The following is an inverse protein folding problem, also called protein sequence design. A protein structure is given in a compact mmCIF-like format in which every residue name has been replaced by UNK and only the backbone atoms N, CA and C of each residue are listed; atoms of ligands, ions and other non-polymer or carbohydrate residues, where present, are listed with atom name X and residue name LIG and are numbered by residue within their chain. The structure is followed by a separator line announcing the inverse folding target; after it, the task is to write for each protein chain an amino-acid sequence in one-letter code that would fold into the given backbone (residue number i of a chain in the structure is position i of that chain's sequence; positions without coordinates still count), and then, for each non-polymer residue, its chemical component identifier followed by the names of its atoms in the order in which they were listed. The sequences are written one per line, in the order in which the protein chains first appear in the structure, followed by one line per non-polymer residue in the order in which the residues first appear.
data_IF_948142501937
#
_entry.id   IF_948142501937
#
_cell.length_a   1.000
_cell.length_b   1.000
_cell.length_c   1.000
_cell.angle_alpha   90.00
_cell.angle_beta   90.00
_cell.angle_gamma   90.00
#
_symmetry.space_group_name_H-M   'P 1'
#
loop_
_entity.id
_entity.type
_entity.pdbx_description
1 polymer ?
#
# COMPACT_ATOMS: atom_id res chain seq x y z
N UNK A 1 -11.45 -30.11 -47.73
CA UNK A 1 -10.67 -30.41 -47.12
C UNK A 1 -10.25 -30.77 -45.91
N UNK A 2 -9.75 -32.08 -45.36
CA UNK A 2 -9.84 -32.08 -43.58
C UNK A 2 -8.37 -31.41 -43.41
N UNK A 3 -8.37 -30.73 -42.60
CA UNK A 3 -7.10 -29.56 -42.03
C UNK A 3 -6.50 -30.42 -40.44
N UNK A 4 -5.34 -30.89 -40.66
CA UNK A 4 -5.33 -31.44 -39.62
C UNK A 4 -4.88 -30.61 -38.91
N UNK A 5 -5.28 -30.91 -37.68
CA UNK A 5 -4.77 -30.38 -36.12
C UNK A 5 -3.12 -29.96 -36.12
N UNK A 6 -3.03 -28.94 -36.20
CA UNK A 6 -1.47 -28.53 -35.70
C UNK A 6 -1.45 -28.23 -34.34
N UNK A 7 -0.63 -29.09 -33.40
CA UNK A 7 -0.21 -28.84 -32.42
C UNK A 7 0.48 -27.52 -32.09
N UNK A 8 -0.49 -26.56 -31.42
CA UNK A 8 0.22 -24.89 -30.74
C UNK A 8 1.25 -25.46 -29.75
N UNK A 9 2.40 -25.28 -30.11
CA UNK A 9 3.18 -25.08 -29.09
C UNK A 9 2.56 -24.48 -27.67
N UNK A 10 2.12 -25.34 -26.68
CA UNK A 10 1.59 -24.13 -25.14
C UNK A 10 2.97 -23.67 -24.46
N UNK A 11 3.39 -22.61 -24.56
CA UNK A 11 4.43 -21.65 -23.73
C UNK A 11 3.27 -21.60 -22.54
N UNK A 12 3.40 -22.24 -21.89
CA UNK A 12 2.69 -21.97 -20.44
C UNK A 12 4.14 -21.55 -19.44
N UNK A 13 3.83 -20.47 -19.62
CA UNK A 13 4.30 -19.24 -18.79
C UNK A 13 3.58 -19.23 -17.22
N UNK A 14 4.21 -20.56 -16.49
CA UNK A 14 3.51 -20.64 -15.13
C UNK A 14 4.28 -19.22 -14.41
N UNK A 15 3.65 -18.16 -14.45
CA UNK A 15 3.78 -17.08 -13.44
C UNK A 15 3.53 -17.63 -11.78
N UNK A 16 4.23 -18.40 -11.74
CA UNK A 16 4.43 -18.47 -10.08
C UNK A 16 4.42 -17.16 -9.36
N UNK A 17 3.50 -16.48 -8.92
CA UNK A 17 3.29 -15.31 -7.95
C UNK A 17 3.88 -16.11 -6.57
N UNK A 18 5.09 -16.03 -6.11
CA UNK A 18 5.49 -15.57 -4.49
C UNK A 18 4.40 -14.57 -4.04
N UNK A 19 3.24 -15.09 -3.94
CA UNK A 19 2.87 -13.86 -2.73
C UNK A 19 3.14 -14.10 -1.46
N UNK A 20 4.39 -12.60 -1.45
CA UNK A 20 4.85 -12.32 -0.20
C UNK A 20 3.92 -11.64 0.36
N UNK A 21 3.13 -12.92 1.66
CA UNK A 21 2.42 -12.49 2.52
C UNK A 21 3.25 -11.36 3.83
N UNK A 22 3.47 -10.49 3.44
CA UNK A 22 4.31 -9.25 5.12
C UNK A 22 2.22 -8.79 5.12
N UNK A 23 1.48 -9.65 5.37
CA UNK A 23 0.44 -9.26 6.01
C UNK A 23 0.70 -9.05 7.94
N UNK A 24 1.58 -8.85 8.55
CA UNK A 24 1.79 -9.06 9.83
C UNK A 24 0.80 -7.64 10.91
N UNK A 25 -0.52 -8.91 10.66
CA UNK A 25 -1.40 -8.50 11.59
C UNK A 25 -1.23 -9.27 13.12
N UNK A 26 -1.46 -8.40 13.88
CA UNK A 26 -1.34 -9.07 15.28
C UNK A 26 -2.38 -10.21 15.76
N UNK A 27 -2.09 -11.90 15.34
CA UNK A 27 -3.06 -12.42 15.91
C UNK A 27 -2.56 -12.95 17.32
N UNK A 28 -2.44 -12.51 18.61
CA UNK A 28 -3.05 -13.30 19.53
C UNK A 28 -4.32 -12.62 20.64
N UNK A 29 -5.51 -13.04 20.30
CA UNK A 29 -6.49 -12.50 21.77
C UNK A 29 -7.22 -13.88 21.74
N UNK A 30 -7.42 -15.32 22.11
CA UNK A 30 -7.20 -15.90 23.35
C UNK A 30 -6.44 -16.72 24.60
N UNK A 31 -6.82 -16.07 25.50
CA UNK A 31 -7.18 -16.76 26.65
C UNK A 31 -7.53 -15.94 27.57
N UNK A 32 -9.25 -16.16 28.34
CA UNK A 32 -9.66 -15.72 29.09
C UNK A 32 -9.04 -15.34 30.48
N UNK A 33 -9.29 -14.42 31.06
CA UNK A 33 -8.61 -13.57 32.69
C UNK A 33 -8.11 -14.69 34.01
N UNK A 34 -6.85 -14.74 34.01
CA UNK A 34 -6.41 -15.52 35.20
C UNK A 34 -6.02 -13.76 35.79
N UNK A 35 -6.95 -13.45 37.17
CA UNK A 35 -5.74 -12.34 37.66
C UNK A 35 -4.58 -12.07 38.09
N UNK A 36 -3.93 -11.31 37.33
CA UNK A 36 -2.62 -10.90 37.76
C UNK A 36 -2.74 -9.30 37.77
N UNK A 37 -2.05 -8.73 38.77
CA UNK A 37 -1.94 -7.24 39.35
C UNK A 37 -0.76 -6.94 38.25
N UNK A 38 -1.75 -6.14 37.73
CA UNK A 38 -1.13 -5.10 36.84
C UNK A 38 0.28 -4.30 37.47
N UNK A 39 1.75 -4.87 36.79
CA UNK A 39 2.56 -4.08 36.86
C UNK A 39 2.38 -3.16 36.24
N UNK A 40 3.32 -2.15 36.68
CA UNK A 40 3.19 -0.45 35.87
C UNK A 40 3.94 -0.55 34.96
N UNK A 41 3.31 0.64 34.18
CA UNK A 41 3.25 0.57 32.80
C UNK A 41 4.57 0.93 32.15
N UNK A 42 5.62 1.05 32.95
CA UNK A 42 7.49 1.09 32.90
C UNK A 42 7.96 -0.14 32.22
N UNK A 43 7.19 -1.29 33.11
CA UNK A 43 7.53 -2.69 32.98
C UNK A 43 7.13 -3.54 31.31
N UNK A 44 6.04 -2.23 31.19
CA UNK A 44 5.46 -2.89 29.52
C UNK A 44 6.57 -2.36 28.67
N UNK A 45 6.71 -1.08 28.98
CA UNK A 45 7.55 -0.15 28.09
C UNK A 45 9.05 -0.61 28.10
N UNK A 46 10.01 -0.76 29.09
CA UNK A 46 10.80 -2.08 29.29
C UNK A 46 10.94 -3.03 28.11
N UNK A 47 9.84 -3.44 28.87
CA UNK A 47 9.59 -4.84 27.88
C UNK A 47 9.63 -4.49 26.72
N UNK A 48 8.67 -4.13 26.05
CA UNK A 48 8.61 -3.24 24.50
C UNK A 48 10.10 -2.84 23.60
N UNK A 49 10.38 -2.01 24.58
CA UNK A 49 12.39 -1.58 24.38
C UNK A 49 13.01 -2.71 23.91
N UNK A 50 13.05 -3.45 25.35
CA UNK A 50 13.73 -5.03 24.85
C UNK A 50 13.14 -6.02 23.69
N UNK A 51 11.68 -6.38 23.46
CA UNK A 51 11.67 -6.57 22.59
C UNK A 51 11.35 -6.11 21.14
N UNK A 52 11.88 -4.65 20.56
CA UNK A 52 12.11 -4.16 19.64
C UNK A 52 13.44 -4.22 19.34
N UNK A 53 14.68 -4.17 20.50
CA UNK A 53 15.86 -4.11 20.18
C UNK A 53 16.54 -5.55 19.73
N UNK A 54 15.53 -6.19 20.48
CA UNK A 54 15.52 -7.87 19.93
C UNK A 54 15.07 -8.33 18.57
N UNK A 55 14.12 -7.76 17.81
CA UNK A 55 13.64 -7.74 16.49
C UNK A 55 14.16 -6.90 15.49
N UNK A 56 15.47 -6.26 15.52
CA UNK A 56 15.58 -5.51 14.05
C UNK A 56 16.57 -6.56 13.40
N UNK A 57 16.10 -6.70 11.85
CA UNK A 57 16.73 -7.52 11.46
C UNK A 57 18.36 -7.51 11.15
N UNK A 58 18.86 -8.82 11.47
CA UNK A 58 20.37 -8.62 11.33
C UNK A 58 20.72 -8.18 9.71
N UNK A 59 22.25 -7.51 9.77
CA UNK A 59 22.64 -6.99 8.67
C UNK A 59 22.88 -8.03 7.33
N UNK A 60 22.96 -9.52 8.00
CA UNK A 60 22.78 -10.88 7.43
C UNK A 60 21.42 -10.67 6.80
N UNK A 61 20.13 -10.73 7.23
CA UNK A 61 18.99 -10.86 6.87
C UNK A 61 18.63 -9.91 6.18
N UNK A 62 19.13 -8.72 6.24
CA UNK A 62 19.02 -7.55 5.23
C UNK A 62 19.52 -7.53 3.83
N UNK A 63 20.80 -8.14 3.98
CA UNK A 63 21.49 -8.48 2.55
C UNK A 63 20.86 -9.41 1.83
N UNK A 64 20.33 -10.69 2.54
CA UNK A 64 19.82 -11.69 1.94
C UNK A 64 18.61 -11.58 1.43
N UNK A 65 17.70 -10.73 2.34
CA UNK A 65 16.54 -9.91 1.51
C UNK A 65 16.69 -8.61 0.07
N UNK A 66 18.02 -8.52 0.47
CA UNK A 66 18.44 -7.56 -0.92
C UNK A 66 18.57 -8.40 -1.95
N UNK A 67 19.25 -9.47 -2.02
CA UNK A 67 19.70 -10.66 -3.01
C UNK A 67 18.44 -11.27 -3.18
N UNK A 68 17.39 -11.44 -2.37
CA UNK A 68 16.19 -11.60 -2.91
C UNK A 68 14.97 -10.86 -3.96
N UNK A 69 15.12 -9.82 -3.30
CA UNK A 69 14.55 -8.33 -4.01
C UNK A 69 15.16 -7.85 -5.73
N UNK A 70 16.82 -8.45 -5.86
CA UNK A 70 17.40 -8.44 -6.74
C UNK A 70 16.89 -9.36 -7.64
N UNK A 71 16.69 -11.05 -7.20
CA UNK A 71 16.31 -11.70 -8.17
C UNK A 71 15.07 -11.73 -8.54
N UNK A 72 13.95 -11.16 -7.44
CA UNK A 72 12.63 -10.90 -8.50
C UNK A 72 12.75 -9.89 -9.61
N UNK A 73 13.61 -8.11 -9.03
CA UNK A 73 13.67 -7.78 -10.01
C UNK A 73 14.02 -8.49 -11.68
N UNK A 74 15.40 -9.05 -11.32
CA UNK A 74 15.69 -9.48 -12.56
C UNK A 74 14.85 -10.35 -13.38
N UNK A 75 13.91 -11.39 -12.76
CA UNK A 75 13.01 -12.29 -13.06
C UNK A 75 11.57 -10.66 -13.64
N UNK A 76 11.34 -10.21 -13.23
CA UNK A 76 10.69 -9.30 -13.58
C UNK A 76 11.34 -8.64 -15.16
N UNK A 77 12.34 -8.73 -15.34
CA UNK A 77 12.89 -7.80 -16.51
C UNK A 77 13.40 -8.59 -17.50
N UNK A 78 13.16 -9.75 -17.17
CA UNK A 78 13.59 -11.19 -17.99
C UNK A 78 11.86 -11.51 -18.50
N UNK A 79 11.18 -11.23 -17.38
CA UNK A 79 9.20 -11.37 -18.38
C UNK A 79 8.74 -10.03 -18.88
N UNK A 80 9.57 -9.27 -18.65
CA UNK A 80 9.01 -7.96 -19.32
C UNK A 80 9.91 -7.92 -21.22
N UNK A 81 10.97 -8.78 -21.01
CA UNK A 81 11.65 -8.59 -22.26
C UNK A 81 11.00 -9.98 -23.03
N UNK A 82 10.60 -11.01 -22.69
CA UNK A 82 9.80 -12.04 -23.13
C UNK A 82 8.18 -11.06 -23.71
N UNK A 83 7.55 -10.44 -23.00
CA UNK A 83 6.08 -9.74 -23.31
C UNK A 83 6.70 -9.07 -24.83
N UNK A 84 7.70 -8.19 -24.72
CA UNK A 84 7.86 -7.36 -25.41
C UNK A 84 8.13 -8.08 -27.23
N UNK A 85 9.02 -9.38 -26.94
CA UNK A 85 9.17 -10.37 -27.92
C UNK A 85 7.72 -10.56 -28.49
N UNK A 86 7.13 -11.71 -27.26
CA UNK A 86 5.63 -11.75 -27.63
C UNK A 86 4.67 -10.74 -28.28
N UNK A 87 5.12 -9.26 -28.63
CA UNK A 87 3.93 -8.23 -28.74
C UNK A 87 4.49 -8.06 -30.35
N UNK A 88 6.01 -8.08 -30.21
CA UNK A 88 6.46 -7.70 -32.02
C UNK A 88 6.17 -9.40 -33.02
N UNK A 89 6.07 -10.55 -31.87
CA UNK A 89 5.61 -11.72 -32.76
C UNK A 89 4.26 -11.31 -33.27
N UNK A 90 3.18 -10.82 -32.23
CA UNK A 90 1.98 -11.00 -32.72
C UNK A 90 1.94 -9.78 -33.52
N UNK A 91 2.53 -8.38 -33.52
CA UNK A 91 1.99 -7.61 -34.99
C UNK A 91 2.86 -7.51 -35.85
N UNK A 92 3.97 -8.68 -36.32
CA UNK A 92 4.49 -8.87 -37.55
C UNK A 92 3.53 -9.00 -38.44
N UNK A 93 3.64 -8.92 -39.85
CA UNK A 93 2.69 -9.22 -40.87
C UNK A 93 3.16 -10.77 -41.29
N UNK A 94 3.80 -11.25 -41.05
CA UNK A 94 4.12 -12.92 -41.31
C UNK A 94 3.45 -13.37 -39.77
N UNK A 95 2.98 -12.73 -38.88
CA UNK A 95 2.51 -13.74 -37.76
C UNK A 95 1.30 -14.90 -38.53
N UNK A 96 1.15 -15.94 -38.04
CA UNK A 96 -0.02 -16.70 -38.49
C UNK A 96 -1.15 -15.75 -38.47
N UNK A 97 -1.65 -15.12 -37.20
CA UNK A 97 -2.94 -14.96 -37.29
C UNK A 97 -3.21 -14.00 -38.29
N UNK A 98 -1.87 -12.88 -38.43
CA UNK A 98 -1.87 -11.71 -39.80
C UNK A 98 -1.78 -11.71 -40.96
N UNK A 99 -1.88 -12.96 -41.49
CA UNK A 99 -1.61 -13.59 -42.60
C UNK A 99 -3.27 -14.68 -42.64
N UNK A 100 -3.42 -15.05 -41.63
CA UNK A 100 -5.27 -15.38 -42.20
C UNK A 100 -5.96 -14.84 -42.32
N UNK A 101 -5.96 -13.63 -41.20
CA UNK A 101 -6.87 -12.80 -41.64
C UNK A 101 -6.91 -12.04 -42.95
N UNK A 102 -5.51 -11.79 -43.46
CA UNK A 102 -5.20 -10.72 -44.34
C UNK A 102 -5.82 -12.16 -45.71
N UNK A 103 -5.69 -12.89 -45.62
CA UNK A 103 -6.29 -14.23 -46.48
C UNK A 103 -7.69 -14.46 -46.51
N UNK A 104 -8.18 -14.42 -45.36
CA UNK A 104 -9.64 -14.41 -45.02
C UNK A 104 -10.68 -13.02 -45.75
N UNK A 105 -9.57 -11.80 -45.78
CA UNK A 105 -10.13 -10.82 -45.92
C UNK A 105 -10.17 -10.63 -47.71
N UNK A 106 -9.11 -10.80 -48.41
CA UNK A 106 -8.99 -11.32 -49.70
C UNK A 106 -9.91 -12.20 -50.44
N UNK A 107 -10.19 -13.19 -50.18
CA UNK A 107 -11.17 -14.31 -49.58
C UNK A 107 -13.04 -13.44 -49.79
N UNK A 108 -12.64 -12.92 -48.69
CA UNK A 108 -14.25 -11.73 -49.13
C UNK A 108 -14.40 -10.63 -49.87
N UNK A 109 -13.03 -10.00 -50.72
CA UNK A 109 -12.78 -8.70 -51.34
C UNK A 109 -13.39 -9.79 -52.80
N UNK A 110 -12.88 -11.07 -53.25
CA UNK A 110 -13.19 -11.83 -54.56
C UNK A 110 -13.94 -11.85 -54.21
N UNK A 111 -14.72 -12.71 -53.20
CA UNK A 111 -16.56 -12.69 -53.32
C UNK A 111 -17.67 -11.48 -53.30
N UNK A 112 -16.68 -10.63 -53.21
CA UNK A 112 -17.48 -9.02 -53.26
C UNK A 112 -17.92 -8.90 -55.08
N UNK A 113 -16.53 -9.06 -55.10
CA UNK A 113 -16.46 -8.76 -56.97
C UNK A 113 -17.34 -9.66 -57.63
N UNK A 114 -17.20 -11.04 -57.23
CA UNK A 114 -18.00 -12.28 -57.90
C UNK A 114 -19.32 -11.63 -57.71
N UNK A 115 -19.63 -11.25 -56.79
CA UNK A 115 -21.71 -10.90 -56.61
C UNK A 115 -21.73 -9.85 -57.33
N UNK A 116 -20.83 -8.88 -57.45
CA UNK A 116 -21.25 -7.47 -58.36
C UNK A 116 -21.19 -7.89 -59.60
N UNK A 117 -20.16 -9.12 -60.49
CA UNK A 117 -20.65 -9.38 -61.52
C UNK A 117 -21.74 -10.16 -61.63
N UNK A 118 -22.20 -10.90 -61.29
CA UNK A 118 -23.48 -11.60 -61.15
C UNK A 118 -24.67 -10.78 -60.71
N UNK A 119 -24.43 -9.82 -60.20
CA UNK A 119 -25.89 -8.84 -59.90
C UNK A 119 -25.74 -8.11 -61.70
N UNK A 120 -24.69 -7.65 -61.51
CA UNK A 120 -24.55 -6.98 -63.42
C UNK A 120 -25.12 -8.36 -64.38
N UNK A 121 -25.02 -9.56 -64.61
CA UNK A 121 -25.50 -10.04 -65.49
C UNK A 121 -26.81 -10.64 -65.23
N UNK A 122 -27.48 -10.36 -63.99
CA UNK A 122 -29.17 -10.53 -63.56
C UNK A 122 -29.40 -9.07 -64.25
N UNK A 123 -28.96 -7.88 -64.28
CA UNK A 123 -29.21 -6.44 -64.86
C UNK A 123 -29.11 -6.92 -66.32
N UNK A 124 -28.57 -7.48 -66.92
CA UNK A 124 -27.80 -7.83 -68.44
C UNK A 124 -29.21 -8.84 -68.90
N UNK A 125 -29.71 -9.82 -68.39
CA UNK A 125 -30.64 -10.66 -68.87
C UNK A 125 -32.14 -9.71 -68.98
N UNK A 126 -32.20 -9.03 -67.27
CA UNK A 126 -33.32 -8.37 -67.45
C UNK A 126 -33.62 -7.70 -68.73
N UNK A 127 -32.68 -5.95 -68.78
CA UNK A 127 -33.38 -5.98 -69.96
C UNK A 127 -33.19 -6.46 -71.19
N UNK A 128 -32.52 -7.82 -71.39
CA UNK A 128 -31.99 -8.49 -72.82
C UNK A 128 -33.72 -8.94 -72.70
N UNK A 129 -34.68 -9.31 -71.99
CA UNK A 129 -35.82 -9.61 -71.78
C UNK A 129 -36.60 -8.35 -72.09
N UNK A 130 -36.28 -7.45 -71.01
CA UNK A 130 -37.76 -6.32 -71.44
C UNK A 130 -37.32 -5.74 -73.18
N UNK A 131 -36.23 -5.81 -73.87
CA UNK A 131 -36.10 -5.37 -74.94
C UNK A 131 -35.95 -6.12 -76.53
N UNK A 132 -37.10 -7.57 -76.18
CA UNK A 132 -37.59 -8.50 -77.16
C UNK A 132 -38.54 -7.88 -77.79
N UNK A 133 -38.60 -7.68 -79.25
CA UNK A 133 -39.80 -7.89 -79.68
C UNK A 133 -40.93 -7.76 -80.01
N UNK A 134 -41.88 -7.29 -79.86
CA UNK A 134 -43.55 -7.77 -79.89
C UNK A 134 -43.50 -9.08 -80.85
N UNK A 135 -42.57 -9.25 -81.95
CA UNK A 135 -42.72 -10.18 -82.83
C UNK A 135 -41.66 -11.29 -82.65
N UNK A 136 -41.10 -11.33 -81.41
CA UNK A 136 -39.93 -12.33 -80.57
C UNK A 136 -41.17 -13.70 -80.59
N UNK A 137 -40.01 -14.69 -80.92
CA UNK A 137 -40.43 -16.17 -81.06
C UNK A 137 -40.93 -16.62 -79.86
N UNK A 138 -41.84 -17.79 -79.60
CA UNK A 138 -42.12 -18.22 -77.79
C UNK A 138 -40.20 -19.10 -77.74
N UNK A 139 -39.79 -19.19 -78.30
CA UNK A 139 -38.19 -19.96 -78.43
C UNK A 139 -37.53 -18.60 -77.98
N UNK A 140 -37.73 -17.90 -78.39
CA UNK A 140 -36.63 -16.48 -77.74
C UNK A 140 -36.96 -15.89 -76.63
N UNK A 141 -38.27 -15.53 -76.10
CA UNK A 141 -38.60 -15.39 -75.24
C UNK A 141 -38.40 -16.28 -73.93
N UNK A 142 -38.52 -17.47 -74.05
CA UNK A 142 -38.62 -18.73 -73.44
C UNK A 142 -36.93 -18.83 -73.30
N UNK A 143 -36.27 -18.80 -73.82
CA UNK A 143 -34.82 -18.24 -73.71
C UNK A 143 -33.89 -17.45 -72.46
N UNK A 144 -34.29 -15.85 -72.96
CA UNK A 144 -34.58 -15.18 -72.68
C UNK A 144 -34.80 -14.92 -70.66
N UNK A 145 -36.24 -15.39 -70.77
CA UNK A 145 -36.50 -16.09 -69.29
C UNK A 145 -35.36 -16.83 -68.44
N UNK A 146 -35.11 -17.88 -69.47
CA UNK A 146 -34.60 -18.80 -68.69
C UNK A 146 -32.99 -18.13 -68.13
N UNK A 147 -32.61 -17.48 -69.43
CA UNK A 147 -31.25 -16.80 -68.61
C UNK A 147 -31.36 -15.92 -67.63
N UNK A 148 -32.43 -15.42 -67.33
CA UNK A 148 -32.58 -14.38 -66.28
C UNK A 148 -32.71 -15.06 -65.23
N UNK A 149 -33.43 -16.53 -65.14
CA UNK A 149 -33.62 -17.49 -64.09
C UNK A 149 -32.33 -17.77 -63.27
N UNK A 150 -31.41 -18.20 -64.24
CA UNK A 150 -29.85 -18.99 -64.08
C UNK A 150 -28.92 -17.82 -63.80
N UNK A 151 -28.75 -16.50 -64.38
CA UNK A 151 -28.47 -15.36 -63.89
C UNK A 151 -28.85 -14.95 -62.12
N UNK A 152 -30.17 -14.87 -61.85
CA UNK A 152 -30.61 -14.75 -60.65
C UNK A 152 -30.30 -15.59 -59.87
N UNK A 153 -30.20 -17.07 -59.99
CA UNK A 153 -29.18 -18.29 -58.96
C UNK A 153 -28.36 -18.20 -58.84
N UNK A 154 -27.53 -17.60 -59.84
CA UNK A 154 -26.01 -17.53 -60.09
C UNK A 154 -25.73 -16.36 -58.67
N UNK A 155 -26.00 -14.96 -58.72
CA UNK A 155 -26.47 -13.85 -58.33
C UNK A 155 -26.66 -14.16 -56.45
N UNK A 156 -27.87 -14.95 -56.27
CA UNK A 156 -28.29 -15.83 -54.95
C UNK A 156 -26.98 -16.78 -54.50
N UNK A 157 -26.42 -17.33 -55.24
CA UNK A 157 -25.42 -17.91 -54.75
C UNK A 157 -23.79 -17.35 -54.23
N UNK A 158 -23.63 -16.19 -55.47
CA UNK A 158 -22.70 -15.35 -55.06
C UNK A 158 -22.91 -14.09 -53.64
N UNK A 159 -23.74 -13.99 -53.47
CA UNK A 159 -24.32 -12.99 -52.69
C UNK A 159 -24.33 -13.97 -51.13
N UNK A 160 -25.01 -15.43 -50.84
CA UNK A 160 -24.50 -15.95 -50.00
C UNK A 160 -22.82 -16.54 -49.69
N UNK A 161 -22.01 -16.71 -50.69
CA UNK A 161 -20.56 -16.75 -50.69
C UNK A 161 -20.19 -15.54 -50.30
N UNK A 162 -20.62 -14.66 -50.38
CA UNK A 162 -19.45 -13.14 -49.97
C UNK A 162 -20.29 -13.04 -48.55
N UNK A 163 -21.27 -13.20 -48.40
CA UNK A 163 -21.91 -13.22 -46.43
C UNK A 163 -20.73 -13.98 -45.88
N UNK A 164 -20.48 -15.24 -46.33
CA UNK A 164 -19.82 -16.29 -45.92
C UNK A 164 -18.50 -15.91 -45.67
N UNK A 165 -17.88 -15.25 -46.43
CA UNK A 165 -16.59 -14.93 -46.35
C UNK A 165 -16.45 -13.51 -45.70
N UNK A 166 -17.37 -12.54 -45.79
CA UNK A 166 -17.28 -11.80 -44.89
C UNK A 166 -17.46 -11.92 -43.72
N UNK A 167 -17.72 -12.72 -43.07
CA UNK A 167 -18.07 -13.53 -41.79
C UNK A 167 -16.88 -14.00 -41.45
N UNK A 168 -16.25 -14.78 -41.89
CA UNK A 168 -15.22 -15.62 -42.01
C UNK A 168 -14.04 -14.51 -42.07
N UNK A 169 -14.03 -13.53 -42.60
CA UNK A 169 -12.62 -12.45 -42.65
C UNK A 169 -13.04 -11.92 -41.61
N UNK A 170 -14.22 -11.50 -40.72
CA UNK A 170 -14.37 -10.94 -39.37
C UNK A 170 -13.93 -11.92 -38.04
N UNK A 171 -14.30 -12.37 -38.71
CA UNK A 171 -13.80 -13.69 -37.11
C UNK A 171 -11.94 -13.79 -37.40
N UNK A 172 -12.09 -14.26 -38.10
CA UNK A 172 -10.38 -14.13 -38.59
C UNK A 172 -9.10 -12.44 -38.03
N UNK A 173 -9.99 -11.52 -38.56
CA UNK A 173 -9.83 -9.87 -37.81
C UNK A 173 -10.09 -9.87 -36.53
N UNK A 174 -10.69 -10.91 -36.01
CA UNK A 174 -11.30 -10.30 -34.28
C UNK A 174 -9.93 -11.18 -33.47
N UNK A 175 -9.98 -12.45 -34.53
CA UNK A 175 -9.27 -13.30 -33.68
C UNK A 175 -7.45 -12.80 -33.86
N UNK A 176 -7.46 -11.90 -34.73
CA UNK A 176 -5.58 -11.19 -34.71
C UNK A 176 -5.67 -9.96 -33.55
N UNK A 177 -7.05 -9.31 -33.38
CA UNK A 177 -7.06 -8.23 -32.91
C UNK A 177 -6.77 -8.76 -30.76
N UNK A 178 -8.12 -9.71 -30.83
CA UNK A 178 -7.86 -10.49 -29.47
C UNK A 178 -6.36 -10.77 -29.34
N UNK A 179 -5.49 -11.74 -29.71
CA UNK A 179 -4.36 -11.83 -29.49
C UNK A 179 -3.09 -10.76 -29.51
N UNK A 180 -3.58 -9.36 -30.15
CA UNK A 180 -2.38 -8.56 -30.27
C UNK A 180 -2.85 -7.70 -28.38
N UNK A 181 -4.26 -7.73 -28.40
CA UNK A 181 -4.75 -7.18 -27.31
C UNK A 181 -3.99 -7.54 -25.86
N UNK A 182 -4.53 -8.93 -25.88
CA UNK A 182 -3.56 -9.94 -24.83
C UNK A 182 -1.91 -9.96 -24.92
N UNK A 183 -1.54 -9.74 -25.90
CA UNK A 183 0.75 -9.28 -26.06
C UNK A 183 0.63 -8.14 -25.52
N UNK A 184 -0.49 -7.41 -25.36
CA UNK A 184 0.00 -5.94 -24.72
C UNK A 184 -0.11 -5.71 -23.55
N UNK A 185 -1.85 -6.42 -23.45
CA UNK A 185 -1.86 -6.75 -21.87
C UNK A 185 -0.86 -7.29 -20.60
N UNK A 186 -0.20 -8.40 -21.60
CA UNK A 186 1.08 -8.79 -20.63
C UNK A 186 2.11 -8.38 -20.44
N UNK A 187 2.72 -7.30 -21.63
CA UNK A 187 3.47 -6.61 -21.48
C UNK A 187 3.10 -5.64 -20.67
N UNK A 188 1.80 -5.00 -20.20
CA UNK A 188 1.79 -3.84 -19.42
C UNK A 188 1.89 -4.50 -18.01
N UNK A 189 1.43 -5.74 -18.11
CA UNK A 189 1.79 -6.53 -16.72
C UNK A 189 3.10 -6.41 -15.98
N UNK A 190 3.65 -6.67 -17.09
CA UNK A 190 5.11 -7.24 -16.60
C UNK A 190 5.46 -5.46 -16.69
N UNK A 191 5.93 -4.52 -17.09
CA UNK A 191 6.11 -3.15 -16.90
C UNK A 191 5.80 -2.67 -15.18
N UNK A 192 4.95 -3.24 -14.81
CA UNK A 192 4.06 -2.90 -13.65
C UNK A 192 5.00 -3.64 -12.79
N UNK A 193 5.19 -4.91 -13.01
CA UNK A 193 5.98 -6.01 -12.29
C UNK A 193 7.19 -5.08 -12.25
N UNK A 194 8.06 -5.08 -13.41
CA UNK A 194 9.59 -3.93 -13.08
C UNK A 194 9.31 -3.09 -12.23
N UNK A 195 8.59 -2.01 -12.51
CA UNK A 195 8.00 -1.03 -11.63
C UNK A 195 8.23 -1.26 -9.67
N UNK A 196 7.05 -2.18 -10.13
CA UNK A 196 6.78 -2.88 -8.50
C UNK A 196 8.11 -3.73 -7.73
N UNK A 197 8.68 -4.07 -8.26
CA UNK A 197 10.33 -4.74 -8.28
C UNK A 197 11.35 -3.94 -8.21
N UNK A 198 11.49 -3.11 -8.69
CA UNK A 198 12.43 -1.62 -8.75
C UNK A 198 12.09 -1.56 -7.63
N UNK A 199 11.21 -0.62 -6.68
CA UNK A 199 10.85 -0.19 -5.68
C UNK A 199 11.31 -0.88 -4.34
N UNK A 200 10.98 -2.27 -4.67
CA UNK A 200 11.51 -3.27 -3.70
C UNK A 200 12.77 -3.55 -3.50
N UNK A 201 13.27 -3.90 -4.58
CA UNK A 201 15.16 -3.72 -4.96
C UNK A 201 15.60 -2.25 -4.13
N UNK A 202 14.92 -1.00 -4.76
CA UNK A 202 15.67 0.02 -3.75
C UNK A 202 15.59 0.43 -2.37
N UNK A 203 14.22 -0.36 -2.04
CA UNK A 203 14.18 0.04 -0.39
C UNK A 203 14.71 -1.17 0.20
N UNK A 204 15.09 -2.17 -0.26
CA UNK A 204 16.07 -3.26 0.49
C UNK A 204 17.32 -3.11 0.48
N UNK A 205 18.09 -2.76 -0.84
CA UNK A 205 19.55 -1.76 -0.63
C UNK A 205 19.88 -0.53 -0.11
N UNK A 206 18.91 0.51 0.17
CA UNK A 206 18.79 1.67 1.18
C UNK A 206 18.52 0.92 2.51
N UNK A 207 17.89 -0.13 3.22
CA UNK A 207 17.62 -0.59 3.83
C UNK A 207 19.29 -1.57 4.50
N UNK A 208 19.84 -1.99 3.65
CA UNK A 208 21.19 -2.57 3.85
C UNK A 208 22.16 -1.64 3.99
N UNK A 209 22.24 -0.20 3.48
CA UNK A 209 23.17 0.86 3.05
C UNK A 209 22.80 1.28 4.62
N UNK A 210 21.64 1.90 5.38
CA UNK A 210 21.87 2.26 6.59
C UNK A 210 22.00 1.25 7.30
N UNK A 211 22.05 0.12 7.03
CA UNK A 211 22.38 -0.88 8.56
C UNK A 211 24.17 -0.90 8.33
N UNK A 212 24.49 -0.91 7.20
CA UNK A 212 25.84 -0.93 6.90
C UNK A 212 26.68 0.41 8.00
N UNK A 213 25.51 1.23 7.49
CA UNK A 213 26.12 2.45 8.14
C UNK A 213 25.85 3.07 9.38
N UNK A 214 25.04 2.39 10.15
CA UNK A 214 24.59 1.84 11.42
C UNK A 214 26.06 1.40 12.05
N UNK A 215 26.61 0.32 11.35
CA UNK A 215 27.53 -0.61 11.73
C UNK A 215 29.33 0.11 11.48
N UNK A 216 29.40 0.90 10.58
CA UNK A 216 30.44 1.80 10.50
C UNK A 216 30.06 2.79 10.90
N UNK A 217 29.19 3.36 11.87
CA UNK A 217 28.80 4.26 13.03
C UNK A 217 29.25 3.75 14.38
N UNK A 218 29.53 2.26 14.29
CA UNK A 218 29.59 1.51 15.19
C UNK A 218 31.15 1.44 16.05
N UNK A 219 31.63 2.75 15.27
CA UNK A 219 33.23 3.49 15.70
C UNK A 219 33.33 3.84 16.70
N UNK A 220 32.08 4.13 18.05
CA UNK A 220 32.41 4.18 19.52
C UNK A 220 31.70 2.81 19.62
N UNK A 221 32.31 2.04 20.54
CA UNK A 221 31.52 1.25 21.86
C UNK A 221 30.53 2.24 22.04
N UNK A 222 29.30 1.24 21.98
CA UNK A 222 27.64 1.80 22.17
C UNK A 222 27.76 2.22 23.71
N UNK A 223 27.58 3.45 23.63
CA UNK A 223 28.14 4.57 25.24
C UNK A 223 27.39 3.57 26.43
N UNK A 224 27.94 3.28 26.80
CA UNK A 224 27.57 2.01 28.47
C UNK A 224 26.65 3.04 29.37
N UNK A 225 26.03 2.42 30.07
CA UNK A 225 25.13 2.63 31.02
C UNK A 225 26.35 2.44 32.36
N UNK A 226 27.35 3.31 32.45
CA UNK A 226 27.41 3.87 34.05
C UNK A 226 26.96 4.46 34.86
N UNK A 227 26.67 3.87 35.70
CA UNK A 227 26.31 3.82 37.07
C UNK A 227 27.16 4.94 38.24
N UNK A 228 28.43 5.26 37.60
CA UNK A 228 28.70 5.98 38.21
C UNK A 228 28.89 7.61 37.86
N UNK A 229 28.12 7.88 36.92
CA UNK A 229 27.67 8.79 35.99
C UNK A 229 26.02 9.22 36.08
N UNK A 230 26.27 10.20 37.69
CA UNK A 230 24.73 10.43 38.10
C UNK A 230 24.34 12.14 37.63
N UNK A 231 22.90 12.25 37.38
CA UNK A 231 22.31 13.20 37.10
C UNK A 231 21.07 13.11 38.03
N UNK A 232 21.30 14.42 39.11
CA UNK A 232 19.98 14.75 39.90
C UNK A 232 19.48 15.98 39.28
N UNK A 233 18.13 16.59 39.86
CA UNK A 233 17.57 17.58 39.48
C UNK A 233 17.09 18.00 40.58
N UNK A 234 17.08 19.17 40.88
CA UNK A 234 16.40 19.83 42.26
C UNK A 234 15.99 20.88 42.32
N UNK A 235 14.56 21.26 43.07
CA UNK A 235 13.74 22.34 42.64
C UNK A 235 13.06 22.37 41.84
N UNK A 236 12.48 21.43 41.15
CA UNK A 236 11.89 21.53 40.11
C UNK A 236 10.41 21.26 40.74
N UNK A 237 9.26 21.72 39.95
CA UNK A 237 8.01 22.02 40.76
C UNK A 237 7.21 20.82 40.14
N UNK A 238 5.86 19.96 40.95
CA UNK A 238 4.88 19.13 40.19
C UNK A 238 3.97 20.25 39.52
N UNK A 239 4.08 21.24 39.60
CA UNK A 239 3.02 21.76 38.89
C UNK A 239 3.68 23.29 38.18
N UNK A 240 3.35 23.62 37.16
CA UNK A 240 3.78 24.90 36.57
C UNK A 240 2.24 25.62 35.73
N UNK A 241 2.17 27.08 35.54
CA UNK A 241 0.91 27.86 35.56
C UNK A 241 1.89 28.91 33.70
N UNK A 242 0.45 28.21 32.98
CA UNK A 242 0.62 29.16 31.62
C UNK A 242 0.78 30.62 32.05
N UNK A 243 2.17 31.16 31.32
CA UNK A 243 2.45 32.32 31.53
C UNK A 243 3.49 32.40 32.70
N UNK A 244 3.88 31.66 33.28
CA UNK A 244 5.04 31.81 34.32
C UNK A 244 6.57 30.83 33.64
N UNK A 245 6.96 31.47 35.00
CA UNK A 245 8.56 30.67 34.53
C UNK A 245 8.98 30.36 35.97
N UNK A 246 9.45 28.31 35.74
CA UNK A 246 10.23 28.33 36.56
C UNK A 246 11.48 27.85 36.36
N UNK A 247 12.48 27.43 37.36
CA UNK A 247 13.92 27.67 37.31
C UNK A 247 14.50 26.41 38.56
N UNK A 248 15.20 25.51 37.91
CA UNK A 248 15.50 24.24 38.90
C UNK A 248 16.78 24.10 38.29
N UNK A 249 17.77 23.55 39.03
CA UNK A 249 18.96 22.97 38.87
C UNK A 249 19.07 21.52 39.06
N UNK A 250 20.06 21.25 38.15
CA UNK A 250 20.74 19.61 37.47
C UNK A 250 22.80 19.63 37.98
N UNK A 251 22.54 18.70 38.63
CA UNK A 251 23.54 18.10 38.84
C UNK A 251 23.82 17.07 38.25
N UNK A 252 25.83 17.29 37.73
CA UNK A 252 26.23 15.86 36.69
C UNK A 252 27.28 15.84 38.24
N UNK A 253 27.49 14.63 38.21
CA UNK A 253 28.62 14.54 39.67
C UNK A 253 28.91 13.10 38.60
N UNK A 254 30.24 12.96 38.87
CA UNK A 254 31.16 12.12 38.16
C UNK A 254 31.71 10.96 39.20
N UNK A 255 31.07 10.16 39.74
CA UNK A 255 31.56 8.53 40.42
C UNK A 255 32.01 7.30 39.69
N UNK A 256 32.03 7.76 38.38
CA UNK A 256 33.06 6.73 37.60
C UNK A 256 34.26 5.52 37.59
N UNK A 257 34.83 6.24 38.61
CA UNK A 257 36.22 5.61 39.00
C UNK A 257 37.00 6.26 38.12
N UNK A 258 37.06 7.05 37.17
CA UNK A 258 38.23 7.71 36.06
C UNK A 258 37.99 9.00 35.98
N UNK A 259 38.11 10.05 35.27
CA UNK A 259 38.49 11.42 34.37
C UNK A 259 37.46 11.07 33.64
N UNK A 260 36.82 12.24 33.48
CA UNK A 260 36.18 11.91 31.82
C UNK A 260 36.78 13.22 31.09
N UNK A 261 36.85 13.41 29.69
CA UNK A 261 37.59 14.39 28.82
C UNK A 261 36.35 15.12 28.64
N UNK A 262 35.00 15.02 28.06
CA UNK A 262 33.64 15.75 27.78
C UNK A 262 32.19 15.41 28.43
N UNK A 263 31.93 15.80 29.06
CA UNK A 263 30.88 15.96 29.67
C UNK A 263 29.80 17.17 29.19
N UNK A 264 28.64 16.21 28.72
CA UNK A 264 27.27 16.91 27.98
C UNK A 264 25.95 16.53 28.81
N UNK A 265 25.12 17.12 28.37
CA UNK A 265 23.57 16.79 29.95
C UNK A 265 22.58 17.60 28.29
N UNK A 266 22.07 16.02 27.99
CA UNK A 266 20.94 16.14 27.55
C UNK A 266 19.36 16.61 28.37
N UNK A 267 19.10 17.61 27.98
CA UNK A 267 17.61 18.30 28.81
C UNK A 267 16.76 18.05 27.54
N UNK A 268 15.74 17.37 27.30
CA UNK A 268 14.46 17.55 26.86
C UNK A 268 12.66 18.07 27.50
N UNK A 269 11.89 18.82 27.03
CA UNK A 269 10.63 18.85 27.50
C UNK A 269 10.04 18.20 26.57
N UNK A 270 9.00 17.50 27.16
CA UNK A 270 7.61 17.02 25.84
C UNK A 270 6.25 17.34 27.04
N UNK A 271 5.03 17.58 26.58
CA UNK A 271 4.10 17.58 26.93
C UNK A 271 2.75 17.66 25.84
N UNK A 272 1.72 16.80 26.69
CA UNK A 272 -0.11 16.58 26.36
C UNK A 272 -0.54 17.27 26.59
N UNK A 273 -1.98 17.72 26.41
CA UNK A 273 -3.03 18.17 26.46
C UNK A 273 -3.76 17.00 27.68
N UNK A 274 -4.62 17.06 28.48
CA UNK A 274 -4.95 16.34 29.33
C UNK A 274 -5.56 15.14 28.97
N UNK A 275 -6.12 14.79 27.63
CA UNK A 275 -6.55 13.42 27.25
C UNK A 275 -5.34 12.49 26.21
N UNK A 276 -4.11 13.48 26.54
CA UNK A 276 -2.57 12.64 26.14
C UNK A 276 -2.58 12.44 24.28
N UNK A 277 -3.34 13.09 24.02
CA UNK A 277 -3.41 13.07 22.43
C UNK A 277 -2.64 14.19 21.90
N UNK A 278 -3.07 15.44 22.06
CA UNK A 278 -2.34 16.63 21.57
C UNK A 278 -0.86 16.85 21.86
N UNK A 279 -0.26 17.17 21.14
CA UNK A 279 1.53 17.78 21.64
C UNK A 279 1.30 19.13 21.97
N UNK A 280 1.43 19.71 22.82
CA UNK A 280 1.80 21.33 23.74
C UNK A 280 3.22 21.42 23.81
N UNK A 281 4.13 20.48 23.63
CA UNK A 281 5.71 20.96 23.98
C UNK A 281 5.77 22.10 23.16
N UNK A 282 4.92 22.57 22.19
CA UNK A 282 5.41 23.68 21.49
C UNK A 282 5.45 24.95 22.26
N UNK A 283 4.78 25.01 23.40
CA UNK A 283 4.26 26.00 24.26
C UNK A 283 5.44 26.04 25.58
N UNK A 284 6.50 25.02 25.56
CA UNK A 284 7.52 25.11 26.35
C UNK A 284 8.59 25.75 25.81
N UNK A 285 9.54 26.50 26.76
CA UNK A 285 10.85 26.06 26.04
C UNK A 285 11.95 25.89 27.24
N UNK A 286 12.42 25.14 27.03
CA UNK A 286 13.97 24.92 28.17
C UNK A 286 15.13 25.85 27.92
N UNK A 287 15.62 26.38 28.50
CA UNK A 287 16.63 27.83 28.89
C UNK A 287 17.75 26.60 29.89
N UNK A 288 18.76 27.42 29.26
CA UNK A 288 20.23 27.00 30.66
C UNK A 288 21.49 28.19 30.82
N UNK A 289 21.66 27.97 32.42
CA UNK A 289 22.73 28.86 32.46
C UNK A 289 23.66 28.16 33.48
N UNK A 290 25.11 28.39 33.55
CA UNK A 290 25.73 27.98 34.27
C UNK A 290 26.82 28.76 35.02
N UNK A 291 27.51 28.68 35.50
CA UNK A 291 28.85 29.63 37.10
C UNK A 291 29.38 30.26 36.00
N UNK A 292 29.80 29.54 34.67
CA UNK A 292 30.64 30.24 33.60
C UNK A 292 30.11 30.79 32.09
N UNK A 293 28.77 30.42 32.16
CA UNK A 293 27.82 30.71 31.63
C UNK A 293 26.82 31.72 32.13
N UNK A 294 26.86 32.85 32.63
CA UNK A 294 25.55 33.18 33.35
C UNK A 294 24.33 33.88 32.63
N UNK A 295 24.30 34.08 31.14
CA UNK A 295 23.44 34.13 30.55
C UNK A 295 22.03 33.00 30.61
N UNK A 296 21.07 33.03 29.98
CA UNK A 296 20.07 32.20 29.79
C UNK A 296 20.71 31.83 28.15
N UNK A 297 20.82 30.71 27.80
CA UNK A 297 20.22 30.20 26.51
C UNK A 297 19.34 29.10 26.30
N UNK A 298 19.23 29.27 24.94
CA UNK A 298 18.00 28.06 24.75
C UNK A 298 18.46 26.47 24.54
N UNK A 299 17.81 25.50 25.27
CA UNK A 299 17.93 24.12 24.81
C UNK A 299 17.64 23.86 23.46
N UNK A 300 18.81 23.92 22.17
CA UNK A 300 18.89 23.89 20.67
C UNK A 300 18.04 22.50 20.62
N UNK A 301 18.47 22.38 18.75
CA UNK A 301 17.44 21.03 17.87
C UNK A 301 18.22 19.51 18.33
N UNK A 302 19.69 19.71 19.10
CA UNK A 302 19.59 18.67 19.65
C UNK A 302 19.53 18.08 20.75
N UNK A 303 18.88 18.72 21.84
CA UNK A 303 19.00 19.13 23.06
C UNK A 303 19.79 18.56 24.33
N UNK A 304 21.15 19.21 23.28
CA UNK A 304 22.41 19.07 24.55
C UNK A 304 23.05 20.50 24.54
N UNK A 305 23.34 20.58 26.04
CA UNK A 305 24.32 21.26 27.10
C UNK A 305 25.82 20.79 27.05
N UNK A 306 26.16 21.59 26.02
CA UNK A 306 28.05 21.55 26.28
C UNK A 306 28.58 22.77 27.07
N UNK A 307 28.65 22.40 28.59
CA UNK A 307 29.00 23.94 29.07
C UNK A 307 29.65 22.85 30.40
N UNK A 308 29.47 21.79 30.44
CA UNK A 308 30.47 20.91 31.96
C UNK A 308 32.09 21.33 31.20
N UNK A 309 32.06 20.73 29.98
CA UNK A 309 33.51 20.19 29.53
C UNK A 309 34.07 18.56 30.33
N UNK A 310 35.20 18.95 30.45
CA UNK A 310 35.95 17.84 31.66
C UNK A 310 35.56 17.67 32.40
N UNK A 311 35.60 16.59 33.36
CA UNK A 311 34.81 16.56 34.89
C UNK A 311 36.09 15.36 35.59
N UNK A 312 36.83 15.69 36.02
CA UNK A 312 37.81 14.76 37.64
C UNK A 312 36.68 13.95 38.11
N UNK A 313 37.32 12.93 38.01
CA UNK A 313 36.95 11.35 39.04
C UNK A 313 36.52 12.35 40.70
N UNK A 314 35.20 12.45 40.86
CA UNK A 314 34.77 12.53 41.94
C UNK A 314 34.06 14.25 42.16
N UNK A 315 34.02 15.08 41.42
CA UNK A 315 33.94 16.14 40.81
C UNK A 315 32.47 16.18 40.30
N UNK A 316 32.01 17.40 40.71
CA UNK A 316 30.23 17.31 40.27
C UNK A 316 30.43 18.79 39.25
N UNK A 317 29.32 18.86 38.64
CA UNK A 317 29.03 20.25 37.74
C UNK A 317 27.64 20.59 37.74
N UNK A 318 27.26 21.75 38.29
CA UNK A 318 25.79 22.38 38.46
C UNK A 318 25.59 23.19 37.01
N UNK A 319 24.10 23.02 36.61
CA UNK A 319 23.72 23.54 35.43
C UNK A 319 22.12 24.36 35.84
N UNK A 320 22.16 25.44 36.12
CA UNK A 320 20.37 26.14 35.76
C UNK A 320 20.00 25.52 34.74
N UNK A 321 18.69 25.20 34.76
CA UNK A 321 17.09 25.23 34.02
C UNK A 321 16.48 26.02 33.90
N UNK A 322 16.03 26.67 33.37
CA UNK A 322 14.87 27.67 33.30
C UNK A 322 13.45 26.66 32.30
N UNK A 323 12.24 26.69 32.80
CA UNK A 323 10.86 26.21 32.08
C UNK A 323 10.36 27.24 31.54
N UNK A 324 10.37 28.12 30.69
CA UNK A 324 9.49 29.31 30.40
C UNK A 324 8.27 29.05 29.53
N UNK A 325 6.83 29.11 29.94
CA UNK A 325 5.81 28.67 29.81
C UNK A 325 4.79 29.54 29.47
N UNK A 326 4.14 29.30 28.09
CA UNK A 326 4.05 30.70 27.04
C UNK A 326 2.12 30.44 27.57
N UNK A 327 2.01 31.95 27.83
CA UNK A 327 0.35 32.11 28.40
C UNK A 327 -0.59 31.57 27.68
N UNK A 328 -0.23 30.99 26.62
CA UNK A 328 -1.32 30.27 25.79
C UNK A 328 -1.46 28.99 25.97
N UNK A 329 -0.11 28.29 26.81
CA UNK A 329 -0.14 27.16 26.90
C UNK A 329 -1.81 26.49 27.59
N UNK A 330 -2.52 25.20 26.73
CA UNK A 330 -3.65 24.68 27.53
C UNK A 330 -3.14 24.25 28.46
N UNK A 331 -4.37 23.60 29.48
CA UNK A 331 -4.02 22.62 30.68
C UNK A 331 -3.64 21.17 30.09
N UNK A 332 -2.46 20.69 30.95
CA UNK A 332 -2.29 19.18 30.19
C UNK A 332 -1.29 18.64 31.64
N UNK A 333 -0.27 17.61 30.89
CA UNK A 333 0.42 17.46 31.52
C UNK A 333 2.11 17.63 30.96
N UNK A 334 3.50 17.28 31.46
CA UNK A 334 4.25 17.56 30.57
C UNK A 334 5.72 16.72 31.73
N UNK A 335 6.39 16.83 30.66
CA UNK A 335 7.55 15.73 31.66
C UNK A 335 9.04 16.03 30.64
N UNK A 336 10.10 16.41 32.04
CA UNK A 336 11.60 16.34 31.58
C UNK A 336 12.48 14.95 31.47
N UNK A 337 12.92 14.96 30.51
CA UNK A 337 13.73 14.10 30.89
C UNK A 337 15.66 14.82 30.42
N UNK A 338 15.89 14.57 32.04
CA UNK A 338 17.00 15.07 31.81
C UNK A 338 18.12 13.55 32.15
N UNK A 339 19.09 13.93 31.02
CA UNK A 339 20.53 13.06 31.10
C UNK A 339 22.00 13.23 31.31
N UNK A 340 22.82 12.54 32.03
CA UNK A 340 24.59 13.22 31.73
C UNK A 340 25.18 12.16 30.70
N UNK A 341 25.82 12.71 29.79
CA UNK A 341 26.47 11.70 28.90
C UNK A 341 27.95 12.04 28.72
N UNK A 342 29.14 11.49 28.56
CA UNK A 342 30.48 11.59 28.86
C UNK A 342 30.91 10.84 26.98
N UNK A 343 32.40 11.82 26.66
CA UNK A 343 32.96 10.86 25.50
C UNK A 343 34.47 11.79 26.23
N UNK A 344 35.03 10.50 25.86
CA UNK A 344 37.10 10.64 25.79
C UNK A 344 37.65 10.60 24.78
N UNK A 345 38.76 10.98 24.67
CA UNK A 345 39.63 10.70 23.28
C UNK A 345 40.20 9.63 23.64
N UNK A 346 40.16 8.96 24.03
CA UNK A 346 40.21 6.98 24.36
C UNK A 346 38.81 6.36 23.14
N UNK A 347 38.02 7.04 23.15
CA UNK A 347 36.91 6.12 22.39
C UNK A 347 36.08 5.94 23.27
N UNK A 348 36.07 6.37 24.64
CA UNK A 348 34.93 5.23 25.60
C UNK A 348 34.15 6.60 25.62
N UNK A 349 32.89 6.26 26.00
CA UNK A 349 31.63 7.08 26.21
C UNK A 349 30.62 6.49 27.50
N UNK A 350 29.93 6.68 28.12
CA UNK A 350 29.42 6.45 29.06
C UNK A 350 27.83 7.42 29.16
N UNK A 351 26.36 7.08 29.80
CA UNK A 351 25.84 7.56 29.92
C UNK A 351 25.14 7.45 31.32
N UNK A 352 24.18 8.42 31.89
CA UNK A 352 23.25 7.77 33.24
C UNK A 352 22.27 6.59 32.79
N UNK A 353 22.67 6.09 33.35
CA UNK A 353 21.61 4.71 33.37
C UNK A 353 20.31 5.44 33.37
N UNK A 354 20.12 5.74 34.24
CA UNK A 354 18.47 6.55 34.77
C UNK A 354 18.18 7.58 34.12
N UNK A 355 17.80 8.33 33.31
CA UNK A 355 17.67 9.77 32.88
C UNK A 355 16.63 10.08 34.25
N UNK A 356 16.95 11.25 35.11
CA UNK A 356 16.06 11.89 35.49
C UNK A 356 14.67 12.21 34.88
N UNK A 357 13.96 11.81 35.23
CA UNK A 357 12.58 12.29 34.42
C UNK A 357 11.76 12.57 35.63
N UNK A 358 11.42 14.31 35.20
CA UNK A 358 10.22 14.78 36.47
C UNK A 358 8.66 15.23 35.40
N UNK A 359 8.02 14.76 36.05
CA UNK A 359 6.68 14.68 35.71
C UNK A 359 5.56 16.32 36.65
N UNK A 360 4.90 16.81 36.00
CA UNK A 360 4.16 18.18 36.17
C UNK A 360 3.31 18.36 35.30
N UNK A 361 2.23 19.07 36.30
CA UNK A 361 0.93 19.56 35.59
C UNK A 361 1.17 20.93 35.07
N UNK A 362 0.50 21.35 34.11
CA UNK A 362 0.33 22.46 33.56
C UNK A 362 -1.32 22.78 33.46
N UNK A 363 -1.39 23.78 34.54
CA UNK A 363 -2.28 24.94 34.43
C UNK A 363 -2.45 26.03 33.75
N UNK A 364 -3.54 25.75 32.77
CA UNK A 364 -3.65 27.09 31.91
C UNK A 364 -3.60 28.42 32.63
N UNK A 365 -3.69 29.75 32.36
CA UNK A 365 -3.69 30.97 32.72
C UNK A 365 -5.24 31.21 33.29
N UNK A 366 -5.67 31.37 34.25
CA UNK A 366 -7.08 31.90 35.10
C UNK A 366 -7.40 33.26 33.99
N UNK A 367 -8.81 32.69 33.67
CA UNK A 367 -9.46 33.74 32.72
C UNK A 367 -9.76 35.29 33.08
N UNK A 368 -8.94 35.87 32.64
CA UNK A 368 -9.84 37.62 33.10
C UNK A 368 -11.43 37.29 33.38
N UNK A 369 -11.74 37.90 34.33
CA UNK A 369 -12.94 37.94 34.52
C UNK A 369 -14.03 38.71 33.84
N UNK A 370 -14.70 37.95 33.15
CA UNK A 370 -15.53 38.61 31.98
C UNK A 370 -16.56 39.45 32.85
N UNK A 371 -16.82 41.03 32.94
CA UNK A 371 -17.52 41.86 33.59
C UNK A 371 -18.89 41.50 33.24
N UNK A 372 -20.11 40.84 34.37
CA UNK A 372 -21.45 40.29 33.55
C UNK A 372 -21.61 41.56 33.24
N UNK A 373 -23.09 41.45 32.56
CA UNK A 373 -23.78 42.71 31.94
C UNK A 373 -24.76 42.63 32.98
N UNK A 374 -25.13 43.98 33.44
CA UNK A 374 -26.44 44.00 34.79
C UNK A 374 -27.47 43.56 33.89
N UNK A 375 -28.67 42.94 34.49
CA UNK A 375 -30.17 42.92 33.19
C UNK A 375 -31.27 43.92 33.77
N UNK A 376 -31.30 44.26 32.70
CA UNK A 376 -32.75 46.02 32.69
C UNK A 376 -34.11 45.38 32.30
N UNK A 377 -35.22 45.79 33.23
CA UNK A 377 -36.27 44.97 32.99
C UNK A 377 -37.40 45.36 31.98
N UNK A 378 -38.19 43.85 32.56
CA UNK A 378 -39.13 43.51 30.68
C UNK A 378 -40.10 44.44 31.22
N UNK A 379 -40.99 45.27 30.37
CA UNK A 379 -42.24 45.30 30.19
C UNK A 379 -43.27 44.96 28.93
N UNK A 380 -44.46 44.40 29.45
CA UNK A 380 -45.28 43.54 29.05
C UNK A 380 -46.21 43.77 27.86
N UNK A 381 -46.41 43.47 26.64
CA UNK A 381 -47.33 42.67 26.00
C UNK A 381 -48.72 43.45 25.32
N UNK A 382 -49.89 42.94 24.86
CA UNK A 382 -49.84 41.85 23.98
C UNK A 382 -50.68 41.72 22.36
N UNK A 383 -50.99 40.88 21.48
CA UNK A 383 -52.31 40.44 20.92
C UNK A 383 -51.20 40.11 19.73
N UNK A 384 -51.49 39.00 18.39
CA UNK A 384 -52.55 37.71 18.78
C UNK A 384 -51.84 36.57 17.98
N UNK A 385 -52.11 35.23 18.02
CA UNK A 385 -52.93 34.25 17.83
C UNK A 385 -52.60 32.97 17.23
N UNK A 386 -53.21 31.90 17.66
CA UNK A 386 -52.81 30.69 16.84
C UNK A 386 -51.09 29.78 16.70
N UNK A 387 -51.01 29.15 17.61
CA UNK A 387 -51.54 27.37 17.85
C UNK A 387 -50.31 26.66 16.94
N UNK A 388 -50.07 25.87 17.97
CA UNK A 388 -50.30 24.55 18.97
C UNK A 388 -48.67 24.30 19.28
N UNK A 389 -48.99 23.84 20.80
CA UNK A 389 -47.63 23.07 21.25
C UNK A 389 -47.92 21.58 21.37
N UNK A 390 -46.33 21.61 21.72
CA UNK A 390 -46.19 20.07 22.08
C UNK A 390 -46.11 19.62 23.98
N UNK A 391 -47.23 18.68 24.02
CA UNK A 391 -46.98 17.63 25.26
C UNK A 391 -46.46 16.77 24.97
N UNK A 392 -45.35 15.46 25.46
CA UNK A 392 -45.37 15.65 26.83
C UNK A 392 -44.50 14.18 27.17
N UNK A 393 -44.04 13.99 28.31
CA UNK A 393 -43.24 12.82 28.45
C UNK A 393 -44.13 11.41 28.78
N UNK A 394 -43.30 10.62 28.57
CA UNK A 394 -42.83 9.42 29.25
C UNK A 394 -43.59 8.14 28.40
N UNK A 395 -43.38 7.05 28.66
CA UNK A 395 -43.66 5.51 29.42
C UNK A 395 -42.74 4.55 28.34
N UNK A 396 -42.59 3.36 29.21
CA UNK A 396 -41.87 2.00 28.90
C UNK A 396 -43.09 1.23 28.22
N UNK A 397 -42.60 0.41 27.32
CA UNK A 397 -43.11 -1.06 26.66
C UNK A 397 -42.92 -1.25 25.42
N UNK A 398 -42.15 -2.67 25.54
CA UNK A 398 -41.91 -2.83 23.77
C UNK A 398 -42.95 -4.41 23.41
N UNK A 399 -42.90 -3.33 22.22
CA UNK A 399 -44.00 -4.73 21.32
C UNK A 399 -43.10 -4.94 19.95
N UNK A 400 -42.88 -6.32 19.69
CA UNK A 400 -42.83 -7.02 18.71
C UNK A 400 -43.29 -6.81 17.30
N UNK A 401 -42.78 -6.99 16.46
CA UNK A 401 -43.31 -6.73 14.75
C UNK A 401 -42.88 -7.85 13.68
N UNK A 402 -43.05 -8.83 14.03
CA UNK A 402 -42.70 -9.45 12.98
C UNK A 402 -43.87 -9.18 11.79
N UNK A 403 -43.79 -9.90 10.45
CA UNK A 403 -44.94 -9.47 9.38
C UNK A 403 -44.82 -7.56 8.90
N UNK A 404 -44.60 -8.37 7.70
CA UNK A 404 -44.56 -6.98 6.48
C UNK A 404 -43.81 -7.36 5.23
N UNK A 405 -44.35 -7.87 4.55
CA UNK A 405 -44.07 -8.37 3.23
C UNK A 405 -44.32 -7.41 2.08
N UNK A 406 -43.40 -7.06 1.43
CA UNK A 406 -43.44 -5.87 0.01
C UNK A 406 -42.30 -5.88 -0.79
N UNK A 407 -41.65 -6.37 -1.71
CA UNK A 407 -42.29 -6.70 -2.80
C UNK A 407 -41.85 -7.62 -3.60
N UNK A 408 -42.56 -9.01 -4.65
CA UNK A 408 -41.58 -9.73 -4.98
C UNK A 408 -41.35 -8.98 -6.87
N UNK A 409 -40.59 -9.11 -7.58
CA UNK A 409 -40.51 -9.12 -9.18
C UNK A 409 -39.03 -10.59 -8.38
N UNK A 410 -39.70 -11.93 -8.66
CA UNK A 410 -40.20 -12.27 -10.26
C UNK A 410 -39.04 -12.29 -11.48
N UNK A 411 -38.27 -13.74 -11.02
CA UNK A 411 -38.50 -15.00 -12.03
C UNK A 411 -38.19 -15.15 -13.08
N UNK A 412 -37.12 -15.62 -13.54
CA UNK A 412 -36.70 -17.32 -13.53
C UNK A 412 -35.52 -18.02 -13.81
N UNK A 413 -35.24 -19.00 -13.14
CA UNK A 413 -34.64 -19.98 -13.65
C UNK A 413 -34.51 -20.57 -15.24
N UNK A 414 -33.44 -20.43 -15.71
CA UNK A 414 -33.57 -21.40 -17.05
C UNK A 414 -31.57 -21.36 -17.44
N UNK A 415 -30.97 -22.01 -16.29
CA UNK A 415 -29.50 -22.77 -16.52
C UNK A 415 -29.02 -23.38 -15.83
N UNK A 416 -29.93 -24.37 -15.50
CA UNK A 416 -29.62 -25.59 -14.82
C UNK A 416 -29.50 -26.89 -15.75
N UNK A 417 -28.94 -26.42 -17.28
CA UNK A 417 -28.71 -27.41 -17.97
C UNK A 417 -26.91 -27.49 -19.03
N UNK A 418 -26.06 -26.89 -17.76
CA UNK A 418 -24.57 -26.86 -18.85
C UNK A 418 -23.90 -27.43 -17.20
N UNK A 419 -24.29 -28.42 -16.10
CA UNK A 419 -23.79 -29.56 -15.41
C UNK A 419 -23.36 -30.67 -15.59
N UNK A 420 -22.85 -30.51 -16.94
CA UNK A 420 -21.64 -31.65 -16.94
C UNK A 420 -20.31 -31.55 -18.40
N UNK A 421 -19.27 -31.00 -18.21
CA UNK A 421 -17.98 -31.10 -18.47
C UNK A 421 -16.95 -30.43 -17.78
N UNK A 422 -16.27 -30.67 -16.79
CA UNK A 422 -14.85 -29.99 -16.48
C UNK A 422 -14.37 -30.68 -14.79
N UNK A 423 -14.54 -32.25 -14.93
CA UNK A 423 -14.14 -32.67 -13.88
C UNK A 423 -13.16 -34.25 -14.40
N UNK A 424 -12.12 -33.19 -14.79
CA UNK A 424 -11.23 -34.42 -15.56
C UNK A 424 -9.46 -33.01 -15.32
N UNK A 425 -9.05 -32.70 -14.36
CA UNK A 425 -7.69 -32.10 -14.36
C UNK A 425 -7.09 -32.26 -12.69
N UNK A 426 -7.42 -32.70 -11.48
CA UNK A 426 -6.31 -32.60 -10.31
C UNK A 426 -6.06 -34.09 -10.32
N UNK A 427 -5.35 -34.73 -10.87
CA UNK A 427 -4.71 -35.86 -10.23
C UNK A 427 -3.21 -35.95 -11.34
N UNK A 428 -2.81 -35.40 -11.12
CA UNK A 428 -1.19 -35.30 -11.67
C UNK A 428 -0.16 -34.43 -11.10
N UNK A 429 0.01 -34.03 -10.17
CA UNK A 429 0.81 -33.12 -9.64
C UNK A 429 1.17 -33.79 -7.89
N UNK A 430 1.27 -34.97 -8.01
CA UNK A 430 1.87 -35.77 -6.57
C UNK A 430 2.48 -37.21 -7.19
N UNK A 431 2.98 -37.32 -8.05
CA UNK A 431 3.87 -38.56 -8.34
C UNK A 431 4.95 -38.59 -8.80
N UNK A 432 5.97 -37.57 -8.81
CA UNK A 432 6.96 -37.36 -9.87
C UNK A 432 8.63 -36.98 -8.87
N UNK A 433 7.92 -37.32 -7.32
CA UNK A 433 9.10 -37.41 -6.39
C UNK A 433 9.21 -38.82 -5.66
N UNK A 434 9.12 -39.77 -6.11
CA UNK A 434 9.26 -41.04 -5.35
C UNK A 434 9.70 -42.31 -6.50
N UNK A 435 10.13 -42.30 -7.86
CA UNK A 435 10.98 -43.06 -8.55
C UNK A 435 12.06 -43.20 -9.39
N UNK A 436 13.49 -42.32 -8.30
CA UNK A 436 14.73 -42.34 -9.04
C UNK A 436 15.66 -42.45 -7.96
N UNK A 437 15.58 -42.94 -6.84
CA UNK A 437 16.58 -42.80 -5.84
C UNK A 437 16.60 -44.40 -5.10
N UNK A 438 16.21 -45.36 -5.44
CA UNK A 438 16.94 -46.74 -5.13
C UNK A 438 16.35 -48.04 -6.07
N UNK A 439 17.75 -48.20 -7.30
CA UNK A 439 18.58 -49.07 -7.73
C UNK A 439 19.68 -48.92 -7.89
N UNK A 440 20.81 -48.90 -7.70
CA UNK A 440 21.85 -49.45 -8.08
C UNK A 440 22.62 -49.37 -7.14
N UNK A 441 23.32 -50.47 -6.35
CA UNK A 441 23.86 -50.70 -5.37
C UNK A 441 23.68 -52.82 -5.20
N UNK A 442 24.63 -53.12 -5.20
CA UNK A 442 24.77 -54.59 -5.39
C UNK A 442 24.20 -55.49 -5.97
N UNK A 443 24.93 -55.99 -7.03
CA UNK A 443 25.21 -57.50 -7.13
C UNK A 443 26.84 -57.90 -7.55
N UNK A 444 27.65 -58.22 -6.61
CA UNK A 444 28.72 -58.40 -6.48
C UNK A 444 28.13 -59.29 -5.26
N UNK A 445 28.48 -60.45 -4.77
CA UNK A 445 28.06 -61.49 -3.65
C UNK A 445 26.79 -62.08 -3.44
#
# INVERSE_FOLDING_TARGET
MKIRRILATAVVAAVTTPAVMLSVTPAFADTKPAEQTQAPAEAQAQAQKQAQAQNKPTLKELEKAAAEAQKAYDAALAAEKAAEAAVEAATADTAPLAVAAKTARKTADDAAAAKDTADKAVKDAQKTLDELAETATDEERKAAEKALSDATTAAEKAAAAHTTAETDAKAAQKLLDDARVEAFRVLHKAREAVKETRAAKTAADAAVERAKEEENQGGGEECVDDPGLTTTVTGFPDTVTAGTVTTFSVRVANDTGKDLDKVLTYAGVHATDKDGVKDIAKYLKLKWSTAASPKWQNVDGDLYIDAIGALEQGKQADIKLRLDVDAKAPAGQGLTFIAGDYFNEDGSCGLTPDAAVNEFDIKAAAAEPVTKPSPEPSTTAPAAGSGVTPQGSGSSVPVNTANGTLAATGSSDATAQLALAAGAAVALGAGAVFITRRRRAGADA
#
